data_IF_255259234946
#
_entry.id   IF_255259234946
#
_cell.length_a   1.000
_cell.length_b   1.000
_cell.length_c   1.000
_cell.angle_alpha   90.00
_cell.angle_beta   90.00
_cell.angle_gamma   90.00
#
_symmetry.space_group_name_H-M   'P 1'
#
loop_
_entity.id
_entity.type
_entity.pdbx_description
1 polymer ?
#
# COMPACT_ATOMS: atom_id res chain seq x y z
N UNK A 1 -4.83 -11.35 -9.31
CA UNK A 1 -5.14 -12.13 -8.31
C UNK A 1 -4.35 -11.53 -7.15
N UNK A 2 -3.28 -11.16 -7.09
CA UNK A 2 -2.17 -10.51 -6.32
C UNK A 2 -2.33 -9.41 -5.38
N UNK A 3 -3.29 -8.37 -6.66
CA UNK A 3 -3.32 -6.77 -5.90
C UNK A 3 -4.67 -7.23 -4.74
N UNK A 4 -5.42 -7.67 -5.28
CA UNK A 4 -6.88 -7.79 -4.06
C UNK A 4 -6.64 -8.72 -3.24
N UNK A 5 -5.34 -9.73 -3.27
CA UNK A 5 -4.69 -10.74 -2.22
C UNK A 5 -4.47 -9.37 -0.60
N UNK A 6 -3.73 -8.84 -1.79
CA UNK A 6 -2.58 -7.88 -0.40
C UNK A 6 -3.61 -6.43 -0.25
N UNK A 7 -4.34 -6.34 -0.96
CA UNK A 7 -5.48 -5.75 -0.35
C UNK A 7 -6.66 -5.56 0.78
N UNK A 8 -7.00 -7.20 0.84
CA UNK A 8 -7.53 -7.88 2.28
C UNK A 8 -6.52 -8.65 2.67
N UNK A 9 -4.91 -8.28 2.75
CA UNK A 9 -4.17 -9.09 4.06
C UNK A 9 -4.12 -10.52 3.95
N UNK A 10 -3.95 -11.55 2.80
CA UNK A 10 -3.79 -12.78 2.23
C UNK A 10 -3.16 -13.04 2.20
N UNK A 11 -2.10 -12.58 2.78
CA UNK A 11 -0.63 -13.09 2.95
C UNK A 11 -0.11 -14.54 2.42
N UNK A 12 -0.77 -15.04 3.49
CA UNK A 12 -0.70 -16.77 3.09
C UNK A 12 -1.45 -17.33 2.04
N UNK A 13 -2.14 -16.86 1.21
CA UNK A 13 -2.90 -17.13 0.08
C UNK A 13 -1.54 -16.87 -0.89
N UNK A 14 -1.08 -15.38 -0.93
CA UNK A 14 -0.15 -15.06 -1.97
C UNK A 14 1.05 -15.64 -2.41
N UNK A 15 1.83 -16.20 -0.72
CA UNK A 15 2.81 -17.16 -0.23
C UNK A 15 2.45 -18.42 -0.96
N UNK A 16 0.94 -19.10 -0.94
CA UNK A 16 0.95 -20.70 -1.49
C UNK A 16 1.09 -20.32 -2.94
N UNK A 17 0.48 -18.99 -3.73
CA UNK A 17 0.47 -19.16 -4.98
C UNK A 17 1.61 -19.51 -5.98
N UNK A 18 1.19 -20.46 -6.91
CA UNK A 18 2.28 -20.71 -7.50
C UNK A 18 2.88 -19.57 -8.32
N UNK A 19 4.60 -19.56 -8.53
CA UNK A 19 5.36 -18.78 -10.03
C UNK A 19 4.69 -19.47 -11.05
N UNK A 20 4.58 -17.86 -11.93
CA UNK A 20 5.44 -18.09 -13.05
C UNK A 20 6.47 -18.55 -13.25
N UNK A 21 6.89 -19.39 -14.60
CA UNK A 21 8.49 -19.31 -14.71
C UNK A 21 9.02 -19.12 -16.37
N UNK A 22 7.92 -18.65 -16.87
CA UNK A 22 8.34 -18.53 -18.30
C UNK A 22 8.25 -16.58 -18.49
N UNK A 23 9.71 -16.54 -18.14
CA UNK A 23 9.93 -14.97 -17.91
C UNK A 23 10.08 -13.86 -19.31
N UNK A 24 9.82 -14.46 -20.62
CA UNK A 24 9.05 -14.61 -21.91
C UNK A 24 8.30 -14.25 -21.68
N UNK A 25 6.99 -14.90 -21.63
CA UNK A 25 5.27 -14.76 -22.30
C UNK A 25 5.06 -14.22 -20.41
N UNK A 26 5.61 -14.39 -19.28
CA UNK A 26 4.68 -13.58 -18.21
C UNK A 26 6.13 -13.04 -17.50
N UNK A 27 6.57 -12.06 -17.95
CA UNK A 27 7.62 -11.11 -17.48
C UNK A 27 7.45 -9.99 -16.58
N UNK A 28 6.18 -9.79 -16.84
CA UNK A 28 5.63 -8.27 -15.77
C UNK A 28 4.81 -9.57 -14.55
N UNK A 29 4.03 -10.25 -14.65
CA UNK A 29 3.57 -11.04 -14.02
C UNK A 29 4.71 -11.61 -13.07
N UNK A 30 5.42 -12.28 -13.41
CA UNK A 30 6.88 -12.62 -12.56
C UNK A 30 7.61 -11.66 -11.48
N UNK A 31 7.32 -10.34 -11.91
CA UNK A 31 7.99 -9.21 -11.49
C UNK A 31 6.74 -8.66 -10.24
N UNK A 32 5.53 -9.15 -10.37
CA UNK A 32 4.59 -8.42 -9.96
C UNK A 32 4.30 -9.41 -8.79
N UNK A 33 4.99 -10.92 -9.02
CA UNK A 33 4.59 -11.98 -7.96
C UNK A 33 5.35 -11.89 -6.74
N UNK A 34 6.86 -11.47 -7.13
CA UNK A 34 7.92 -11.02 -6.15
C UNK A 34 7.63 -9.90 -5.46
N UNK A 35 7.05 -8.70 -5.79
CA UNK A 35 6.19 -7.94 -5.04
C UNK A 35 5.25 -8.18 -3.89
N UNK A 36 4.63 -8.92 -4.49
CA UNK A 36 3.24 -9.28 -3.39
C UNK A 36 4.00 -10.53 -2.81
N UNK A 37 4.91 -10.95 -2.71
CA UNK A 37 5.47 -12.36 -1.92
C UNK A 37 6.09 -11.19 -0.91
N UNK A 38 6.83 -10.38 -1.54
CA UNK A 38 7.90 -9.10 -0.48
C UNK A 38 7.22 -8.64 0.61
N UNK A 39 5.60 -7.85 -0.17
CA UNK A 39 4.81 -7.16 0.99
C UNK A 39 4.31 -8.31 1.87
N UNK A 40 3.53 -9.29 1.42
CA UNK A 40 3.40 -10.41 2.20
C UNK A 40 4.31 -10.92 3.63
N UNK A 41 5.66 -11.15 2.89
CA UNK A 41 6.98 -11.29 4.13
C UNK A 41 6.73 -10.52 5.12
N UNK A 42 7.34 -9.16 4.47
CA UNK A 42 7.08 -7.74 5.20
C UNK A 42 6.32 -7.99 6.20
N UNK A 43 4.57 -7.88 5.89
CA UNK A 43 3.80 -8.21 6.77
C UNK A 43 3.38 -8.62 7.75
N UNK A 44 4.42 -10.12 7.69
CA UNK A 44 4.40 -11.25 8.58
C UNK A 44 5.48 -11.33 9.33
N UNK A 45 6.26 -9.94 9.36
CA UNK A 45 7.44 -9.81 9.57
C UNK A 45 8.72 -10.91 9.66
N UNK A 46 8.77 -11.32 8.64
CA UNK A 46 9.62 -12.20 8.25
C UNK A 46 10.70 -10.91 7.21
N UNK A 47 10.99 -10.19 7.79
CA UNK A 47 12.15 -9.68 6.96
C UNK A 47 13.06 -10.07 5.58
N UNK A 48 14.03 -10.88 6.13
CA UNK A 48 14.98 -11.36 5.67
C UNK A 48 14.28 -12.21 4.16
N UNK A 49 13.07 -12.48 4.29
CA UNK A 49 12.67 -13.42 3.11
C UNK A 49 11.78 -12.16 2.05
N UNK A 50 11.70 -11.22 3.29
CA UNK A 50 11.00 -10.54 2.10
C UNK A 50 12.02 -9.35 1.38
N UNK A 51 13.33 -9.16 2.00
CA UNK A 51 14.09 -8.65 0.87
C UNK A 51 14.82 -10.02 -0.06
N UNK A 52 14.54 -10.90 0.04
CA UNK A 52 15.25 -12.15 -0.73
C UNK A 52 14.27 -11.83 -2.08
N UNK A 53 12.92 -11.67 -1.83
CA UNK A 53 12.28 -11.27 -2.99
C UNK A 53 12.38 -9.90 -3.42
N UNK A 54 12.61 -9.21 -2.82
CA UNK A 54 12.98 -7.70 -3.20
C UNK A 54 13.81 -7.52 -4.22
N UNK A 55 14.98 -8.96 -3.84
CA UNK A 55 16.50 -8.98 -4.46
C UNK A 55 15.89 -9.38 -6.27
N UNK A 56 15.14 -11.10 -6.18
CA UNK A 56 14.22 -11.31 -7.07
C UNK A 56 13.06 -10.35 -7.90
N UNK A 57 12.33 -9.56 -7.46
CA UNK A 57 11.93 -8.07 -7.83
C UNK A 57 13.05 -7.42 -8.78
N UNK A 58 13.88 -7.29 -8.17
CA UNK A 58 14.72 -6.16 -9.04
C UNK A 58 15.44 -6.97 -10.07
N UNK A 59 15.90 -7.84 -9.66
CA UNK A 59 16.77 -8.72 -11.13
C UNK A 59 15.20 -8.91 -12.28
N UNK A 60 14.44 -9.32 -12.12
CA UNK A 60 12.72 -9.38 -12.99
C UNK A 60 12.66 -8.34 -13.55
N UNK A 61 12.73 -6.72 -13.17
CA UNK A 61 13.00 -5.81 -14.12
C UNK A 61 14.21 -5.60 -14.76
N UNK A 62 15.21 -6.24 -14.77
CA UNK A 62 15.82 -6.31 -16.05
C UNK A 62 15.81 -7.13 -17.03
N UNK A 63 14.56 -7.61 -16.79
CA UNK A 63 14.20 -8.61 -18.09
C UNK A 63 13.58 -8.06 -19.17
N UNK A 64 14.35 -8.03 -20.55
CA UNK A 64 14.08 -7.62 -21.72
C UNK A 64 12.71 -7.56 -22.42
N UNK A 65 11.95 -8.39 -21.96
CA UNK A 65 10.89 -9.15 -22.47
C UNK A 65 9.67 -8.01 -21.94
N UNK A 66 10.30 -6.84 -20.91
CA UNK A 66 9.48 -5.90 -20.46
C UNK A 66 9.17 -4.96 -20.72
N UNK A 67 9.98 -5.10 -22.27
CA UNK A 67 10.44 -3.72 -23.07
C UNK A 67 9.26 -3.71 -23.86
N UNK A 68 8.61 -1.94 -23.68
CA UNK A 68 7.16 -1.66 -24.54
C UNK A 68 5.81 -2.88 -23.68
N UNK A 69 5.99 -3.21 -22.91
CA UNK A 69 4.81 -3.75 -21.70
C UNK A 69 3.83 -2.43 -21.32
N UNK A 70 2.89 -2.81 -21.77
CA UNK A 70 1.46 -2.26 -21.24
C UNK A 70 0.38 -2.32 -20.39
N UNK A 71 -0.20 -2.12 -19.12
CA UNK A 71 -1.56 -2.23 -18.41
C UNK A 71 -2.13 -1.56 -18.71
N UNK A 72 -2.76 -0.95 -19.66
CA UNK A 72 -3.83 -0.31 -20.27
C UNK A 72 -3.49 0.79 -20.92
N UNK A 73 -2.92 2.20 -20.27
CA UNK A 73 -2.01 2.91 -20.81
C UNK A 73 -1.01 3.42 -19.72
N UNK A 74 -0.16 2.69 -19.38
CA UNK A 74 0.54 3.15 -18.03
C UNK A 74 1.71 1.73 -19.11
N UNK A 75 3.08 1.95 -18.69
CA UNK A 75 3.90 1.02 -18.99
C UNK A 75 3.80 -0.06 -17.58
N UNK A 76 4.26 -1.22 -18.22
CA UNK A 76 4.77 -2.10 -16.94
C UNK A 76 5.85 -1.85 -16.07
N UNK A 77 6.86 -1.03 -16.96
CA UNK A 77 8.23 -0.92 -16.56
C UNK A 77 9.20 0.25 -17.79
N UNK A 78 9.32 0.71 -17.11
CA UNK A 78 10.36 2.14 -18.20
C UNK A 78 11.43 2.29 -16.71
N UNK A 79 12.47 3.37 -17.12
CA UNK A 79 13.55 3.75 -16.44
C UNK A 79 12.92 4.94 -15.78
N UNK A 80 12.85 4.95 -14.24
CA UNK A 80 12.26 6.09 -13.77
C UNK A 80 12.76 7.48 -14.17
N UNK A 81 14.30 7.74 -14.67
CA UNK A 81 14.24 9.03 -15.78
C UNK A 81 13.69 9.11 -17.01
N UNK A 82 12.65 8.43 -17.22
CA UNK A 82 11.95 8.71 -18.42
C UNK A 82 10.17 8.58 -18.45
N UNK A 83 9.83 8.13 -16.81
CA UNK A 83 9.06 8.83 -16.13
C UNK A 83 8.35 7.38 -15.13
N UNK A 84 6.92 7.44 -14.92
CA UNK A 84 6.63 6.66 -13.83
C UNK A 84 6.14 5.43 -14.64
N UNK A 85 6.03 4.34 -14.22
CA UNK A 85 5.34 3.18 -14.54
C UNK A 85 4.61 2.36 -13.04
N UNK A 86 4.10 1.10 -13.58
CA UNK A 86 3.64 0.37 -12.53
C UNK A 86 4.39 -0.33 -11.61
N UNK A 87 5.44 -0.93 -12.42
CA UNK A 87 6.44 -1.79 -11.31
C UNK A 87 7.69 -0.70 -10.56
N UNK A 88 7.36 0.49 -11.10
CA UNK A 88 8.33 1.86 -10.12
C UNK A 88 7.08 2.07 -8.39
N UNK A 89 5.55 2.55 -8.99
CA UNK A 89 5.12 2.22 -7.59
C UNK A 89 5.11 1.10 -7.59
N UNK A 90 5.61 -0.35 -7.12
CA UNK A 90 5.16 -1.21 -6.76
C UNK A 90 6.79 -1.41 -6.20
N UNK A 91 8.09 -0.63 -6.80
CA UNK A 91 9.05 -1.14 -5.92
C UNK A 91 9.25 0.02 -4.99
N UNK A 92 8.73 0.87 -4.72
CA UNK A 92 8.56 2.00 -3.73
C UNK A 92 7.91 1.44 -2.81
N UNK A 93 6.73 0.81 -3.09
CA UNK A 93 6.14 0.59 -1.64
C UNK A 93 6.75 -1.27 -1.52
N UNK A 94 7.11 -1.79 -1.76
CA UNK A 94 8.18 -2.76 -1.43
C UNK A 94 9.58 -2.43 -0.80
N UNK A 95 9.64 -1.42 -0.69
CA UNK A 95 11.28 -0.83 0.00
C UNK A 95 10.51 -0.41 0.81
N UNK A 96 9.58 0.48 0.98
CA UNK A 96 8.88 0.65 1.88
C UNK A 96 8.41 0.22 3.00
N UNK A 97 7.70 -0.97 2.84
CA UNK A 97 7.08 -1.66 3.57
C UNK A 97 8.33 -3.09 3.75
N UNK A 98 9.05 -2.97 3.89
CA UNK A 98 10.62 -3.68 4.65
C UNK A 98 11.48 -2.94 4.91
N UNK A 99 11.26 -1.46 5.03
CA UNK A 99 11.92 -0.39 5.95
C UNK A 99 11.11 -0.49 6.81
N UNK A 100 9.86 -0.41 6.81
CA UNK A 100 8.89 -0.06 8.11
C UNK A 100 8.71 -1.10 8.83
N UNK A 101 8.90 -2.63 8.55
CA UNK A 101 9.09 -3.41 9.36
C UNK A 101 9.90 -4.15 10.10
N UNK A 102 11.15 -3.83 8.97
CA UNK A 102 12.33 -3.84 9.93
C UNK A 102 12.47 -2.45 11.26
N UNK A 103 11.86 -1.58 11.68
CA UNK A 103 11.96 -0.20 12.13
C UNK A 103 10.58 -0.77 12.98
N UNK A 104 9.87 -1.18 12.59
CA UNK A 104 8.67 -1.53 13.68
C UNK A 104 9.36 -3.06 14.35
N UNK A 105 10.68 -3.87 14.32
CA UNK A 105 10.39 -4.69 14.97
C UNK A 105 11.67 -4.51 15.73
N UNK A 106 12.72 -3.55 15.32
CA UNK A 106 13.40 -2.99 15.84
C UNK A 106 12.70 -1.91 17.02
N UNK A 107 11.57 -1.33 17.42
CA UNK A 107 11.07 -0.52 18.43
C UNK A 107 10.63 -1.56 19.17
N UNK A 108 9.73 -2.63 18.33
CA UNK A 108 9.38 -3.50 19.51
C UNK A 108 10.61 -4.57 20.49
N UNK A 109 11.13 -4.64 19.89
CA UNK A 109 12.43 -4.91 20.57
C UNK A 109 13.17 -4.42 21.47
N UNK A 110 13.36 -2.78 21.34
CA UNK A 110 13.57 -1.68 22.10
C UNK A 110 15.11 -1.40 21.67
N UNK A 111 15.22 -1.84 20.10
CA UNK A 111 16.71 -0.84 19.71
C UNK A 111 16.14 0.12 19.50
N UNK A 112 17.38 1.17 18.49
CA UNK A 112 16.50 2.50 18.50
C UNK A 112 16.54 1.76 16.65
N UNK A 113 15.39 2.81 16.40
CA UNK A 113 14.35 2.65 15.69
C UNK A 113 14.12 4.40 14.60
N UNK A 114 14.26 4.25 13.53
CA UNK A 114 13.21 5.60 12.79
C UNK A 114 12.76 5.11 11.32
N UNK A 115 11.69 5.34 11.34
CA UNK A 115 10.41 5.13 10.52
C UNK A 115 10.67 6.40 9.55
N UNK A 116 11.72 7.18 9.22
CA UNK A 116 11.96 8.12 8.19
C UNK A 116 12.14 7.63 6.64
N UNK A 117 13.04 6.80 6.52
CA UNK A 117 13.64 6.08 5.26
C UNK A 117 11.64 5.31 4.70
N UNK A 118 11.05 4.70 5.38
CA UNK A 118 9.70 4.31 4.93
C UNK A 118 9.21 4.96 4.67
N UNK A 119 8.74 6.66 5.23
CA UNK A 119 7.95 7.48 5.27
C UNK A 119 8.09 8.33 3.89
N UNK A 120 9.20 8.36 3.60
CA UNK A 120 9.69 8.96 2.60
C UNK A 120 9.84 8.08 1.06
N UNK A 121 9.59 6.99 0.89
CA UNK A 121 9.50 6.29 0.12
C UNK A 121 8.09 6.15 -0.48
N UNK A 122 7.56 5.91 0.64
CA UNK A 122 5.76 5.41 0.81
C UNK A 122 5.45 6.94 0.05
N UNK A 123 5.80 8.56 0.72
CA UNK A 123 5.40 9.74 0.11
C UNK A 123 6.20 9.69 -1.47
N UNK A 124 7.23 9.27 -2.05
CA UNK A 124 7.68 8.81 -3.58
C UNK A 124 6.84 8.02 -3.99
N UNK A 125 6.41 6.80 -3.69
CA UNK A 125 5.04 5.79 -4.37
C UNK A 125 3.83 6.52 -4.31
N UNK A 126 3.63 7.79 -3.89
CA UNK A 126 2.28 8.31 -3.78
C UNK A 126 2.80 9.51 -5.41
N UNK A 127 3.96 10.07 -5.27
CA UNK A 127 3.95 11.01 -6.70
C UNK A 127 4.10 10.54 -7.86
N UNK A 128 5.01 8.75 -7.48
CA UNK A 128 4.81 8.07 -8.93
C UNK A 128 3.33 7.50 -9.40
N UNK A 129 2.63 7.18 -8.19
CA UNK A 129 1.31 6.73 -8.57
C UNK A 129 0.22 7.45 -9.02
N UNK A 130 0.58 8.96 -8.47
CA UNK A 130 -0.31 10.20 -8.95
C UNK A 130 0.15 10.49 -10.60
N UNK A 131 1.72 10.35 -10.84
CA UNK A 131 2.12 10.78 -11.86
C UNK A 131 2.11 9.89 -13.32
N UNK A 132 1.08 8.09 -12.53
CA UNK A 132 0.56 7.72 -13.84
C UNK A 132 -0.03 7.99 -15.12
N UNK A 133 0.05 7.94 -16.29
CA UNK A 133 -0.91 7.87 -16.92
C UNK A 133 -2.54 7.65 -16.72
N UNK A 134 -3.23 8.54 -17.16
CA UNK A 134 -4.48 8.32 -16.66
C UNK A 134 -5.25 6.94 -17.33
N UNK A 135 -5.91 6.61 -16.38
CA UNK A 135 -6.96 5.07 -16.69
C UNK A 135 -8.04 4.79 -15.95
N UNK A 136 -9.17 3.96 -16.49
CA UNK A 136 -10.28 4.05 -16.16
C UNK A 136 -10.60 2.05 -16.12
N UNK A 137 -10.23 0.95 -15.16
CA UNK A 137 -10.02 2.03 -13.92
C UNK A 137 -8.68 2.61 -13.35
N UNK A 138 -8.35 2.88 -12.36
CA UNK A 138 -6.99 3.86 -12.03
C UNK A 138 -5.70 2.17 -12.25
N UNK A 139 -4.74 2.85 -12.73
CA UNK A 139 -3.63 1.57 -12.90
C UNK A 139 -2.84 0.68 -12.18
N UNK A 140 -2.63 1.74 -10.44
CA UNK A 140 -2.58 0.73 -9.29
C UNK A 140 -3.98 0.75 -8.43
N UNK A 141 -4.18 -0.40 -7.87
CA UNK A 141 -5.58 -0.91 -7.96
C UNK A 141 -5.91 -0.60 -6.39
N UNK A 142 -4.54 -0.74 -5.50
CA UNK A 142 -4.87 -0.02 -4.10
C UNK A 142 -3.90 1.15 -4.50
N UNK A 143 -4.88 2.40 -3.72
CA UNK A 143 -4.00 4.05 -3.47
C UNK A 143 -2.66 3.90 -2.62
N UNK A 144 -1.72 4.18 -3.12
CA UNK A 144 -0.47 4.27 -2.10
C UNK A 144 -0.93 5.10 -1.02
N UNK A 145 -1.78 6.57 -1.17
CA UNK A 145 -2.11 6.90 0.06
C UNK A 145 -2.27 5.88 1.60
N UNK A 146 -3.36 4.96 1.05
CA UNK A 146 -4.12 4.19 1.67
C UNK A 146 -2.83 3.56 2.58
N UNK A 147 -2.08 3.00 2.06
CA UNK A 147 -0.48 2.36 2.46
C UNK A 147 -0.14 3.55 3.65
N UNK A 148 -0.04 4.51 3.25
CA UNK A 148 1.09 6.27 3.85
C UNK A 148 0.13 5.57 4.89
N UNK A 149 -1.20 6.52 4.99
CA UNK A 149 -1.97 7.08 5.84
C UNK A 149 -2.40 6.05 6.99
N UNK A 150 -2.34 4.49 6.53
CA UNK A 150 -2.50 3.33 7.87
C UNK A 150 -1.10 3.90 8.25
N UNK A 151 -0.30 3.41 7.79
CA UNK A 151 1.05 3.39 8.59
C UNK A 151 2.06 4.80 9.74
N UNK A 152 1.27 5.69 9.05
CA UNK A 152 1.54 7.14 9.57
C UNK A 152 0.85 7.09 10.91
N UNK A 153 -0.58 6.13 11.05
CA UNK A 153 -1.55 6.18 11.97
C UNK A 153 -1.29 5.38 12.88
N UNK A 154 -0.96 4.41 12.21
CA UNK A 154 -0.15 3.07 13.24
C UNK A 154 1.15 4.21 14.26
N UNK A 155 1.80 4.62 13.46
CA UNK A 155 3.01 5.28 14.19
C UNK A 155 2.63 6.39 15.48
N UNK A 156 1.61 7.01 15.26
CA UNK A 156 0.95 8.13 16.00
C UNK A 156 0.96 9.72 15.00
N UNK A 157 1.86 9.62 14.39
CA UNK A 157 1.67 11.03 13.24
C UNK A 157 0.45 11.22 12.47
N UNK A 158 -0.94 11.21 13.48
CA UNK A 158 -2.41 11.24 13.11
C UNK A 158 -2.19 12.45 12.39
N UNK A 159 -1.63 14.08 12.33
CA UNK A 159 -1.74 15.20 11.40
C UNK A 159 -1.61 14.70 10.20
N UNK A 160 -0.30 14.47 9.95
CA UNK A 160 -0.18 13.71 8.38
C UNK A 160 -1.09 12.65 7.88
N UNK A 161 -1.13 12.03 8.73
CA UNK A 161 -2.11 10.84 8.41
C UNK A 161 -3.46 11.19 7.57
N UNK A 162 -4.15 12.22 8.60
CA UNK A 162 -5.49 13.28 8.29
C UNK A 162 -5.04 13.83 7.25
N UNK A 163 -4.02 14.45 6.70
CA UNK A 163 -3.89 15.56 5.33
C UNK A 163 -3.64 14.27 4.37
N UNK A 164 -3.09 13.39 4.46
CA UNK A 164 -3.06 11.96 3.18
C UNK A 164 -4.37 11.63 3.18
N UNK A 165 -5.15 11.16 4.04
CA UNK A 165 -6.60 10.76 3.77
C UNK A 165 -7.90 12.16 3.43
N UNK A 166 -7.60 13.57 3.61
CA UNK A 166 -8.10 14.63 3.03
C UNK A 166 -7.62 14.63 1.62
N UNK A 167 -6.61 15.00 1.16
CA UNK A 167 -5.74 14.52 -0.34
C UNK A 167 -6.37 13.44 -0.89
N UNK A 168 -6.77 12.19 -0.18
CA UNK A 168 -7.40 11.25 -0.98
C UNK A 168 -8.78 11.77 -1.36
N UNK A 169 -9.76 11.85 -0.16
CA UNK A 169 -10.87 11.98 -0.40
C UNK A 169 -11.49 12.78 -1.93
N UNK A 170 -10.52 13.99 -1.61
CA UNK A 170 -10.58 15.40 -2.53
C UNK A 170 -10.24 14.77 -3.88
N UNK A 171 -9.44 13.71 -4.22
CA UNK A 171 -9.22 13.04 -5.38
C UNK A 171 -10.22 11.96 -6.21
N UNK A 172 -10.66 11.16 -4.84
CA UNK A 172 -11.88 10.06 -5.23
C UNK A 172 -12.85 10.36 -3.83
N UNK A 173 -13.71 11.42 -4.63
CA UNK A 173 -14.57 11.56 -3.65
C UNK A 173 -15.58 10.62 -3.05
N UNK A 174 -15.78 10.77 -1.85
CA UNK A 174 -16.93 9.40 -1.50
C UNK A 174 -16.38 8.18 -1.58
N UNK A 175 -14.76 7.72 -1.76
CA UNK A 175 -14.32 6.50 -1.28
C UNK A 175 -14.20 6.21 0.09
N UNK A 176 -14.98 4.92 0.32
CA UNK A 176 -15.04 4.58 1.77
C UNK A 176 -13.72 4.28 2.76
N UNK A 177 -13.04 3.98 1.52
CA UNK A 177 -11.43 3.61 2.14
C UNK A 177 -10.59 5.00 2.98
N UNK A 178 -10.95 5.83 1.74
CA UNK A 178 -10.09 7.24 2.23
C UNK A 178 -11.05 8.17 3.45
N UNK A 179 -12.70 7.75 3.36
CA UNK A 179 -13.33 8.14 4.50
C UNK A 179 -13.46 7.49 5.70
N UNK A 180 -12.51 5.93 5.38
CA UNK A 180 -12.26 4.83 6.48
C UNK A 180 -11.05 5.77 7.40
N UNK A 181 -10.09 6.57 6.59
CA UNK A 181 -8.82 6.62 7.29
C UNK A 181 -8.71 8.02 7.90
N UNK A 182 -9.92 9.26 7.30
CA UNK A 182 -10.06 10.27 7.69
C UNK A 182 -10.96 9.96 8.83
N UNK A 183 -11.86 9.31 9.06
CA UNK A 183 -12.65 8.63 10.48
C UNK A 183 -11.59 8.10 11.76
N UNK A 184 -10.77 7.71 11.16
CA UNK A 184 -9.83 6.62 12.14
C UNK A 184 -9.30 7.99 12.45
N UNK A 185 -8.77 8.64 11.99
CA UNK A 185 -7.79 9.87 12.05
C UNK A 185 -8.43 11.23 13.48
N UNK A 186 -9.47 11.05 12.78
CA UNK A 186 -9.92 12.47 13.39
C UNK A 186 -10.76 11.51 15.14
N UNK A 187 -10.72 10.55 15.07
CA UNK A 187 -11.51 9.51 16.54
C UNK A 187 -9.85 9.94 17.45
N UNK A 188 -8.67 9.43 17.02
CA UNK A 188 -7.48 9.46 17.47
C UNK A 188 -7.20 10.78 17.92
N UNK A 189 -7.33 11.82 17.26
CA UNK A 189 -7.19 13.17 17.78
C UNK A 189 -8.18 13.64 18.79
N UNK A 190 -9.17 13.46 18.75
CA UNK A 190 -10.46 13.69 19.71
C UNK A 190 -11.23 14.79 18.91
N UNK A 191 -11.76 14.89 17.62
CA UNK A 191 -11.63 15.58 16.62
C UNK A 191 -13.40 16.61 17.52
N UNK A 192 -13.92 17.01 16.73
CA UNK A 192 -14.97 18.26 17.28
C UNK A 192 -16.52 16.78 17.09
N UNK A 193 -17.20 16.15 17.86
CA UNK A 193 -18.21 15.59 17.71
C UNK A 193 -18.87 16.19 16.24
N UNK A 194 -18.92 17.30 15.77
CA UNK A 194 -19.74 17.20 14.53
C UNK A 194 -18.91 16.87 13.28
N UNK A 195 -17.72 16.99 12.96
CA UNK A 195 -17.23 16.61 12.14
C UNK A 195 -16.77 14.98 12.00
N UNK A 196 -16.69 14.59 13.23
CA UNK A 196 -16.68 12.82 13.18
C UNK A 196 -17.88 12.42 12.80
N UNK A 197 -19.05 12.80 13.44
CA UNK A 197 -20.49 12.13 13.06
C UNK A 197 -20.15 12.01 11.73
N UNK A 198 -19.99 13.10 10.85
CA UNK A 198 -20.40 13.78 9.24
C UNK A 198 -19.63 12.83 8.29
N UNK A 199 -18.28 12.79 9.05
CA UNK A 199 -17.24 11.45 8.08
C UNK A 199 -18.21 10.15 8.96
N UNK A 200 -18.54 10.24 9.93
CA UNK A 200 -18.96 8.29 9.97
C UNK A 200 -20.22 7.86 8.84
N UNK A 201 -21.00 9.37 9.15
CA UNK A 201 -22.08 9.17 8.67
C UNK A 201 -21.78 8.73 6.99
N UNK A 202 -20.56 9.10 6.06
CA UNK A 202 -20.84 9.31 4.96
C UNK A 202 -20.24 7.58 4.58
N UNK A 203 -19.03 7.63 5.47
CA UNK A 203 -18.21 6.62 5.73
C UNK A 203 -19.31 5.03 5.72
N UNK A 204 -20.36 4.65 6.84
CA UNK A 204 -21.74 4.44 6.52
C UNK A 204 -22.49 4.18 5.46
N UNK A 205 -22.92 5.02 5.25
CA UNK A 205 -23.41 5.19 3.45
C UNK A 205 -22.72 4.24 1.96
N UNK A 206 -21.37 4.68 2.15
CA UNK A 206 -20.52 4.09 1.28
C UNK A 206 -20.09 2.94 1.42
N UNK A 207 -19.77 2.13 2.83
CA UNK A 207 -19.85 1.24 2.98
C UNK A 207 -21.28 0.18 3.14
N UNK A 208 -22.30 0.57 2.92
CA UNK A 208 -23.36 -0.36 3.39
C UNK A 208 -23.44 -1.32 2.34
N UNK A 209 -22.86 -1.42 0.82
CA UNK A 209 -22.85 -2.24 0.32
C UNK A 209 -21.78 -3.39 0.32
N UNK A 210 -20.63 -2.90 1.32
CA UNK A 210 -19.10 -3.74 0.78
C UNK A 210 -19.47 -5.12 1.47
N UNK A 211 -19.14 -6.45 0.92
CA UNK A 211 -19.13 -7.48 1.61
C UNK A 211 -18.33 -7.76 2.45
N UNK A 212 -17.42 -6.61 3.00
CA UNK A 212 -15.97 -6.50 4.02
C UNK A 212 -15.91 -5.21 4.62
N UNK A 213 -16.49 -4.72 5.45
CA UNK A 213 -16.30 -3.62 5.84
C UNK A 213 -14.73 -3.51 6.39
N UNK A 214 -13.88 -3.02 5.91
CA UNK A 214 -12.33 -2.88 6.86
C UNK A 214 -12.93 -2.25 7.71
N UNK A 215 -11.60 -2.46 8.94
CA UNK A 215 -11.26 -1.90 10.19
C UNK A 215 -9.87 -0.65 9.83
N UNK A 216 -9.13 -1.20 9.29
CA UNK A 216 -8.23 -0.49 9.14
C UNK A 216 -7.96 -0.51 6.96
N UNK A 217 -6.92 0.98 6.84
CA UNK A 217 -7.00 1.21 5.29
C UNK A 217 -5.70 0.55 4.34
N UNK A 218 -5.03 -0.45 4.96
CA UNK A 218 -3.76 -1.32 4.83
C UNK A 218 -3.69 -2.34 5.98
N UNK A 219 -3.66 -3.25 5.32
CA UNK A 219 -3.49 -4.76 6.32
C UNK A 219 -2.10 -4.67 6.36
N UNK A 220 -1.29 -4.32 6.04
CA UNK A 220 0.20 -4.10 6.66
C UNK A 220 0.47 -3.40 7.78
N UNK A 221 -0.43 -2.36 8.05
CA UNK A 221 -0.99 -1.96 9.96
C UNK A 221 -0.87 -3.48 10.20
N UNK A 222 -0.28 -3.42 11.56
CA UNK A 222 -0.82 -4.36 12.44
C UNK A 222 -2.13 -3.89 13.56
N UNK A 223 -1.24 -2.73 13.98
CA UNK A 223 -2.25 -1.79 15.13
C UNK A 223 -2.77 -1.38 14.23
N UNK A 224 -4.62 -1.88 14.17
CA UNK A 224 -5.98 -0.52 14.30
C UNK A 224 -6.27 0.23 15.43
N UNK A 225 -6.16 1.19 15.75
CA UNK A 225 -6.15 2.06 17.21
C UNK A 225 -7.40 0.76 17.90
N UNK A 226 -6.78 0.33 19.25
CA UNK A 226 -7.16 -0.52 19.98
C UNK A 226 -8.68 -0.76 19.63
N UNK A 227 -8.83 -2.27 19.85
CA UNK A 227 -10.53 -2.51 20.18
C UNK A 227 -11.55 -1.67 20.82
N UNK A 228 -12.21 -0.16 20.00
CA UNK A 228 -13.35 0.06 20.39
C UNK A 228 -14.10 -0.91 20.62
N UNK A 229 -14.27 -1.01 22.55
CA UNK A 229 -15.07 -2.34 23.09
C UNK A 229 -16.17 -2.10 21.95
N UNK A 230 -16.83 -3.03 21.62
CA UNK A 230 -18.28 -3.59 21.19
C UNK A 230 -18.54 -4.14 23.09
#
# INVERSE_FOLDING_TARGET
PWHVMIRFGKWDEILAEPMYTDGDVFPATIATQHYARGVAYASKGMVPEAEAEQALFKEALENPALAGRMMHNNFMYQDPAEGPSILNVNASILEAEIEYRRQYLAKENGDHYDFTAAFDELRRGVDLSLNLAYNEPWGQMQPVRHILGALLLEQGHVEEAEEVYRADIQLWKDNMWGLLGLKLCLEAKGASEEELAEVTALFNERSSRADIVPAKTCFCAQEALKESCC
#
